data_IF_122603307240
#
_entry.id   IF_122603307240
#
_cell.length_a   1.000
_cell.length_b   1.000
_cell.length_c   1.000
_cell.angle_alpha   90.00
_cell.angle_beta   90.00
_cell.angle_gamma   90.00
#
_symmetry.space_group_name_H-M   'P 1'
#
loop_
_entity.id
_entity.type
_entity.pdbx_description
1 polymer ?
#
# COMPACT_ATOMS: atom_id res chain seq x y z
N UNK A 1 -1.80 -25.50 -29.07
CA UNK A 1 -1.48 -23.90 -29.79
C UNK A 1 -2.31 -23.08 -29.14
N UNK A 2 -2.51 -22.33 -28.13
CA UNK A 2 -3.33 -21.32 -27.66
C UNK A 2 -2.98 -19.78 -28.25
N UNK A 3 -3.78 -19.27 -29.00
CA UNK A 3 -3.86 -18.12 -29.83
C UNK A 3 -3.37 -16.87 -28.79
N UNK A 4 -2.53 -16.19 -29.32
CA UNK A 4 -1.99 -14.81 -28.42
C UNK A 4 -3.34 -13.78 -29.29
N UNK A 5 -4.35 -13.84 -28.11
CA UNK A 5 -5.03 -12.36 -28.54
C UNK A 5 -4.72 -11.28 -27.42
N UNK A 6 -4.04 -10.17 -28.51
CA UNK A 6 -3.54 -8.75 -27.62
C UNK A 6 -4.60 -8.17 -26.38
N UNK A 7 -4.71 -8.64 -25.35
CA UNK A 7 -5.31 -8.66 -23.67
C UNK A 7 -5.04 -7.15 -24.31
N UNK A 8 -5.83 -6.32 -24.82
CA UNK A 8 -5.85 -4.89 -23.76
C UNK A 8 -5.87 -4.93 -22.12
N UNK A 9 -4.53 -5.63 -21.67
CA UNK A 9 -4.62 -5.81 -20.05
C UNK A 9 -4.51 -4.30 -19.45
N UNK A 10 -5.54 -4.30 -18.65
CA UNK A 10 -5.74 -2.77 -17.84
C UNK A 10 -4.49 -3.34 -17.44
N UNK A 11 -4.18 -1.90 -17.40
CA UNK A 11 -2.48 -2.08 -16.51
C UNK A 11 -2.63 -1.76 -15.09
N UNK A 12 -3.50 -1.48 -14.58
CA UNK A 12 -4.25 -2.69 -13.12
C UNK A 12 -4.77 -3.63 -12.99
N UNK A 13 -4.82 -4.69 -13.32
CA UNK A 13 -5.24 -6.15 -13.67
C UNK A 13 -3.59 -6.96 -13.51
N UNK A 14 -3.46 -7.45 -12.63
CA UNK A 14 -1.81 -7.94 -12.02
C UNK A 14 -2.66 -9.42 -11.28
N UNK A 15 -2.46 -10.43 -12.50
CA UNK A 15 -2.73 -11.86 -11.73
C UNK A 15 -1.93 -11.99 -10.51
N UNK A 16 -1.71 -12.11 -9.28
CA UNK A 16 -0.96 -12.57 -8.26
C UNK A 16 -0.27 -13.73 -8.66
N UNK A 17 1.18 -13.71 -7.48
CA UNK A 17 1.75 -15.45 -8.00
C UNK A 17 1.18 -15.75 -6.81
N UNK A 18 1.30 -16.94 -6.64
CA UNK A 18 0.74 -17.69 -5.55
C UNK A 18 1.52 -17.93 -4.17
N UNK A 19 2.39 -17.67 -3.70
CA UNK A 19 3.22 -17.08 -2.90
C UNK A 19 2.79 -16.00 -2.30
N UNK A 20 2.34 -14.57 -3.16
CA UNK A 20 1.65 -13.45 -2.99
C UNK A 20 0.67 -13.88 -2.33
N UNK A 21 -0.04 -14.13 -2.85
CA UNK A 21 -1.84 -14.93 -2.36
C UNK A 21 -1.69 -15.34 -1.07
N UNK A 22 -0.77 -16.23 -0.79
CA UNK A 22 -0.35 -17.19 0.83
C UNK A 22 0.13 -15.89 1.68
N UNK A 23 1.05 -15.40 1.19
CA UNK A 23 1.59 -14.32 2.10
C UNK A 23 0.49 -13.18 2.99
N UNK A 24 0.02 -13.01 1.30
CA UNK A 24 -1.35 -11.62 1.68
C UNK A 24 -2.38 -12.02 3.20
N UNK A 25 -2.36 -14.00 2.87
CA UNK A 25 -3.25 -14.16 3.53
C UNK A 25 -2.86 -14.64 5.00
N UNK A 26 -1.55 -14.84 4.96
CA UNK A 26 -0.88 -15.08 6.33
C UNK A 26 -0.84 -13.30 7.13
N UNK A 27 -1.00 -12.10 6.19
CA UNK A 27 -0.59 -11.15 7.00
C UNK A 27 -1.64 -10.33 7.34
N UNK A 28 -3.04 -10.95 6.72
CA UNK A 28 -4.16 -10.37 7.36
C UNK A 28 -4.89 -11.06 8.36
N UNK A 29 -4.28 -12.49 8.61
CA UNK A 29 -4.50 -13.20 10.04
C UNK A 29 -3.73 -13.16 11.32
N UNK A 30 -2.27 -12.28 10.81
CA UNK A 30 -1.55 -11.88 11.98
C UNK A 30 -0.20 -11.49 11.30
N UNK A 31 0.59 -10.50 12.43
CA UNK A 31 1.67 -10.22 12.23
C UNK A 31 2.84 -10.93 11.57
N UNK A 32 3.43 -10.83 10.55
CA UNK A 32 4.47 -11.43 9.73
C UNK A 32 5.63 -10.56 9.43
N UNK A 33 7.19 -11.48 9.30
CA UNK A 33 8.19 -10.45 8.92
C UNK A 33 7.99 -11.45 7.37
N UNK A 34 8.22 -10.42 6.03
CA UNK A 34 8.14 -11.28 5.05
C UNK A 34 9.76 -10.74 4.11
N UNK A 35 10.54 -11.90 4.31
CA UNK A 35 11.95 -12.17 3.48
C UNK A 35 11.65 -12.36 2.20
N UNK A 36 11.68 -11.33 0.96
CA UNK A 36 11.39 -11.57 0.36
C UNK A 36 12.80 -11.02 -1.07
N UNK A 37 13.24 -11.91 -1.76
CA UNK A 37 14.71 -11.16 -2.53
C UNK A 37 13.72 -9.98 -3.29
N UNK A 38 15.29 -9.26 -3.76
CA UNK A 38 14.87 -7.42 -4.69
C UNK A 38 14.11 -7.99 -5.55
N UNK A 39 12.89 -6.69 -5.21
CA UNK A 39 12.16 -6.66 -6.44
C UNK A 39 10.53 -6.00 -6.43
N UNK A 40 9.89 -5.39 -6.83
CA UNK A 40 9.34 -4.35 -7.18
C UNK A 40 7.63 -5.26 -6.13
N UNK A 41 7.74 -6.56 -6.20
CA UNK A 41 6.96 -7.79 -5.57
C UNK A 41 6.90 -7.49 -4.00
N UNK A 42 7.64 -6.72 -3.19
CA UNK A 42 7.57 -6.20 -1.80
C UNK A 42 6.22 -5.21 -1.47
N UNK A 43 6.32 -4.53 -2.72
CA UNK A 43 5.08 -2.96 -2.86
C UNK A 43 3.58 -4.24 -2.94
N UNK A 44 3.67 -4.70 -3.89
CA UNK A 44 2.20 -5.46 -4.65
C UNK A 44 1.87 -5.95 -2.54
N UNK A 45 2.64 -6.86 -2.36
CA UNK A 45 1.65 -7.41 -1.09
C UNK A 45 1.56 -6.07 -0.07
N UNK A 46 2.62 -5.22 0.23
CA UNK A 46 2.10 -4.05 1.11
C UNK A 46 1.00 -3.51 0.49
N UNK A 47 0.53 -2.94 -0.64
CA UNK A 47 -0.38 -2.32 -1.06
C UNK A 47 -1.49 -3.10 -1.08
N UNK A 48 -2.06 -4.37 -1.18
CA UNK A 48 -3.12 -5.35 -1.35
C UNK A 48 -3.64 -5.68 0.42
N UNK A 49 -2.32 -5.21 1.16
CA UNK A 49 -2.81 -5.83 2.64
C UNK A 49 -3.64 -4.47 2.95
N UNK A 50 -2.94 -3.26 2.47
CA UNK A 50 -3.83 -1.75 2.90
C UNK A 50 -4.87 -1.52 2.08
N UNK A 51 -5.15 -1.96 0.84
CA UNK A 51 -6.60 -2.22 0.28
C UNK A 51 -7.73 -3.29 1.00
N UNK A 52 -6.94 -4.71 2.05
CA UNK A 52 -7.56 -5.51 2.48
C UNK A 52 -8.10 -4.68 4.20
N UNK A 53 -7.11 -3.91 4.72
CA UNK A 53 -7.40 -3.01 5.67
C UNK A 53 -8.26 -1.39 5.55
N UNK A 54 -8.58 -1.12 4.55
CA UNK A 54 -8.98 -0.33 4.18
C UNK A 54 -10.20 0.59 4.89
N UNK A 55 -11.15 -0.76 4.95
CA UNK A 55 -12.36 -0.25 6.11
C UNK A 55 -11.80 -0.08 7.53
N UNK A 56 -10.90 -0.17 8.24
CA UNK A 56 -10.39 0.11 9.36
C UNK A 56 -9.89 1.55 9.44
N UNK A 57 -9.17 2.17 8.57
CA UNK A 57 -8.55 3.02 7.84
C UNK A 57 -9.49 4.38 7.89
N UNK A 58 -10.26 4.05 6.67
CA UNK A 58 -11.17 4.96 6.43
C UNK A 58 -12.30 5.78 7.42
N UNK A 59 -12.40 4.80 9.00
CA UNK A 59 -13.07 5.12 10.03
C UNK A 59 -12.08 6.53 10.62
N UNK A 60 -12.50 7.51 11.37
CA UNK A 60 -12.30 9.02 11.98
C UNK A 60 -11.34 7.84 13.61
N UNK A 61 -10.24 8.83 13.64
CA UNK A 61 -9.33 8.07 14.53
C UNK A 61 -10.10 8.51 15.64
N UNK A 62 -11.01 9.48 15.98
CA UNK A 62 -11.73 9.56 17.36
C UNK A 62 -12.93 8.29 17.44
N UNK A 63 -13.34 7.60 16.15
CA UNK A 63 -13.91 6.37 16.37
C UNK A 63 -13.17 5.31 16.44
N UNK A 64 -12.17 4.79 16.56
CA UNK A 64 -11.45 4.17 16.84
C UNK A 64 -10.77 3.35 15.58
N UNK A 65 -10.75 4.57 14.39
CA UNK A 65 -10.05 4.22 13.16
C UNK A 65 -8.55 4.02 13.35
N UNK A 66 -7.79 3.28 12.18
CA UNK A 66 -6.51 3.19 12.42
C UNK A 66 -6.11 4.10 11.04
N UNK A 67 -4.93 3.91 11.28
CA UNK A 67 -3.99 4.86 9.67
C UNK A 67 -2.88 3.75 10.09
N UNK A 68 -2.52 3.81 8.84
CA UNK A 68 -1.21 2.72 8.22
C UNK A 68 0.23 3.91 7.85
N UNK A 69 1.44 3.28 8.28
CA UNK A 69 2.34 3.75 7.65
C UNK A 69 3.21 3.08 6.62
N UNK A 70 3.77 3.40 5.86
CA UNK A 70 4.62 3.23 4.69
C UNK A 70 5.81 3.76 4.79
N UNK A 71 6.98 3.24 5.84
CA UNK A 71 8.01 3.73 5.47
C UNK A 71 8.62 3.05 4.14
N UNK A 72 9.69 3.98 4.03
CA UNK A 72 10.95 3.71 2.59
C UNK A 72 11.98 4.36 3.12
N UNK A 73 12.98 3.88 2.18
CA UNK A 73 14.39 4.37 2.37
C UNK A 73 15.08 6.06 1.71
N UNK A 74 14.61 6.06 1.22
CA UNK A 74 14.33 7.30 -0.20
C UNK A 74 13.46 8.28 -0.08
N UNK A 75 13.32 9.41 -0.12
CA UNK A 75 12.13 10.00 -0.55
C UNK A 75 11.79 9.79 -1.92
N UNK A 76 12.02 9.13 -3.10
CA UNK A 76 11.75 9.07 -3.84
C UNK A 76 10.86 7.72 -3.99
N UNK A 77 11.54 6.57 -2.82
CA UNK A 77 10.24 5.52 -3.04
C UNK A 77 9.25 6.09 -2.32
N UNK A 78 9.22 6.86 -1.55
CA UNK A 78 8.24 6.93 -0.35
C UNK A 78 7.22 8.08 -1.41
N UNK A 79 7.47 8.98 -2.32
CA UNK A 79 6.31 9.46 -3.48
C UNK A 79 6.31 8.01 -4.51
N UNK A 80 6.91 7.73 -4.77
CA UNK A 80 6.11 6.33 -5.75
C UNK A 80 5.51 5.39 -4.90
N UNK A 81 5.69 5.17 -3.61
CA UNK A 81 4.66 4.24 -2.99
C UNK A 81 3.27 5.34 -2.82
N UNK A 82 3.46 6.64 -2.01
CA UNK A 82 2.39 7.15 -2.18
C UNK A 82 1.10 7.05 -3.15
N UNK A 83 2.08 7.63 -4.60
CA UNK A 83 0.83 7.62 -5.85
C UNK A 83 0.76 6.50 -6.38
N UNK A 84 1.09 5.28 -5.70
CA UNK A 84 0.91 4.05 -6.20
C UNK A 84 -0.43 3.26 -5.04
N UNK A 85 -0.67 3.89 -3.74
CA UNK A 85 -1.51 3.88 -2.93
C UNK A 85 -2.94 4.56 -3.30
N UNK A 86 -2.36 5.57 -4.23
CA UNK A 86 -3.56 7.13 -4.09
C UNK A 86 -4.06 6.48 -5.74
N UNK A 87 -2.97 5.76 -6.84
CA UNK A 87 -4.00 5.07 -8.19
C UNK A 87 -4.60 4.21 -7.97
N UNK A 88 -4.07 3.21 -6.83
CA UNK A 88 -4.63 1.49 -6.77
C UNK A 88 -5.48 1.83 -5.64
N UNK A 89 -6.23 2.71 -4.90
CA UNK A 89 -7.18 2.76 -3.76
C UNK A 89 -7.58 4.09 -3.60
N UNK A 90 -9.01 4.48 -3.21
CA UNK A 90 -9.64 5.10 -2.71
C UNK A 90 -9.07 6.14 -1.33
N UNK A 91 -8.05 5.77 -0.37
CA UNK A 91 -7.65 6.28 0.60
C UNK A 91 -7.13 7.14 0.42
N UNK A 92 -7.33 8.18 1.27
CA UNK A 92 -6.84 9.59 1.67
C UNK A 92 -5.20 9.26 2.07
N UNK A 93 -4.18 9.61 1.10
CA UNK A 93 -2.92 9.87 1.45
C UNK A 93 -1.83 10.66 1.65
N UNK A 94 -1.27 11.07 2.66
CA UNK A 94 -0.14 12.01 2.54
C UNK A 94 1.08 11.40 2.93
N UNK A 95 2.02 12.28 1.87
CA UNK A 95 3.66 11.94 2.16
C UNK A 95 4.14 13.00 2.57
N UNK A 96 5.04 12.03 3.57
CA UNK A 96 6.15 13.33 4.49
C UNK A 96 7.65 12.52 3.86
N UNK A 97 8.46 13.58 3.38
CA UNK A 97 10.03 13.57 3.40
C UNK A 97 10.50 14.78 3.96
N UNK A 98 11.76 14.33 4.75
CA UNK A 98 12.41 15.51 5.44
C UNK A 98 12.01 16.12 6.21
N UNK A 99 12.33 16.42 7.88
CA UNK A 99 11.96 17.70 8.49
C UNK A 99 12.13 19.03 7.95
N UNK A 100 11.62 19.40 7.44
CA UNK A 100 11.65 21.13 7.32
C UNK A 100 10.51 21.35 7.07
N UNK A 101 9.51 21.07 7.80
CA UNK A 101 8.35 21.95 8.90
C UNK A 101 7.60 21.17 9.80
N UNK A 102 8.11 21.65 10.78
CA UNK A 102 7.49 21.42 11.91
C UNK A 102 5.90 21.45 11.71
N UNK A 103 5.28 19.70 12.37
CA UNK A 103 4.13 19.15 12.38
C UNK A 103 3.25 20.07 13.36
N UNK A 104 2.66 21.16 12.06
CA UNK A 104 1.31 22.13 12.99
C UNK A 104 0.14 21.28 13.61
N UNK A 105 0.59 20.49 14.48
CA UNK A 105 -0.36 19.89 14.80
C UNK A 105 -1.54 20.70 16.21
N UNK A 106 -2.12 21.90 15.35
CA UNK A 106 -2.51 23.08 16.06
C UNK A 106 -3.45 23.95 15.34
N UNK A 107 -4.27 23.27 14.17
CA UNK A 107 -5.25 23.78 13.59
C UNK A 107 -6.64 22.94 13.86
N UNK A 108 -7.16 23.16 15.25
CA UNK A 108 -8.57 23.13 15.15
C UNK A 108 -8.94 23.46 16.27
N UNK A 109 -9.28 24.83 16.42
CA UNK A 109 -10.20 25.89 16.93
C UNK A 109 -11.24 25.74 16.38
#
# INVERSE_FOLDING_TARGET
MAYHYIDNVCTKAFTPREYQVELLAAAKERNIIVCLGNGPNKVFISLKLIQELASEVRRPYQSGGKKTLFISSSAASVHQHALSVQHLTDLSVGEYHEISDSPDLNNHQ
#
